data_IF_526191168191
#
_entry.id   IF_526191168191
#
_cell.length_a   1.000
_cell.length_b   1.000
_cell.length_c   1.000
_cell.angle_alpha   90.00
_cell.angle_beta   90.00
_cell.angle_gamma   90.00
#
_symmetry.space_group_name_H-M   'P 1'
#
loop_
_entity.id
_entity.type
_entity.pdbx_description
1 polymer ?
#
# COMPACT_ATOMS: atom_id res chain seq x y z
N UNK A 1 -57.11 -7.05 13.13
CA UNK A 1 -56.68 -5.83 13.30
C UNK A 1 -54.90 -6.69 13.78
N UNK A 2 -54.51 -7.70 13.45
CA UNK A 2 -53.24 -8.15 13.70
C UNK A 2 -52.52 -7.45 12.20
N UNK A 3 -52.48 -8.01 11.34
CA UNK A 3 -51.67 -7.38 10.15
C UNK A 3 -51.52 -5.56 10.41
N UNK A 4 -51.98 -4.94 10.69
CA UNK A 4 -51.81 -3.56 10.83
C UNK A 4 -50.82 -3.24 11.63
N UNK A 5 -50.50 -4.09 13.35
CA UNK A 5 -50.00 -3.49 13.83
C UNK A 5 -48.36 -4.74 13.72
N UNK A 6 -48.90 -5.68 12.69
CA UNK A 6 -47.52 -6.31 12.28
C UNK A 6 -46.53 -5.32 11.15
N UNK A 7 -47.74 -4.48 10.03
CA UNK A 7 -47.00 -3.46 9.89
C UNK A 7 -46.26 -2.15 10.40
N UNK A 8 -46.85 -1.76 11.69
CA UNK A 8 -46.44 -0.77 12.47
C UNK A 8 -44.97 -0.99 12.67
N UNK A 9 -45.33 -2.25 13.27
CA UNK A 9 -43.71 -2.93 13.68
C UNK A 9 -42.92 -2.71 12.80
N UNK A 10 -43.27 -3.54 11.68
CA UNK A 10 -41.58 -3.10 10.67
C UNK A 10 -41.45 -2.26 10.57
N UNK A 11 -42.35 -0.97 10.11
CA UNK A 11 -42.01 0.25 10.16
C UNK A 11 -41.46 0.95 10.81
N UNK A 12 -41.71 1.03 12.40
CA UNK A 12 -40.95 1.36 13.69
C UNK A 12 -39.17 0.84 13.74
N UNK A 13 -39.23 -0.41 13.17
CA UNK A 13 -37.69 -1.30 12.97
C UNK A 13 -37.02 -0.62 11.77
N UNK A 14 -37.83 -0.51 10.94
CA UNK A 14 -36.98 -0.14 10.14
C UNK A 14 -36.44 1.29 9.81
N UNK A 15 -37.36 2.13 10.38
CA UNK A 15 -37.05 3.40 10.71
C UNK A 15 -36.42 3.56 11.92
N UNK A 16 -36.22 3.21 13.08
CA UNK A 16 -35.49 2.66 13.86
C UNK A 16 -33.27 2.72 14.06
N UNK A 17 -33.77 1.50 12.61
CA UNK A 17 -32.53 1.06 11.82
C UNK A 17 -31.85 1.95 11.13
N UNK A 18 -32.71 2.76 10.45
CA UNK A 18 -32.45 4.25 9.55
C UNK A 18 -31.84 5.42 10.45
N UNK A 19 -32.20 5.26 11.63
CA UNK A 19 -31.62 6.14 12.65
C UNK A 19 -30.39 5.40 13.25
N UNK A 20 -30.04 4.70 13.38
CA UNK A 20 -29.35 3.93 14.24
C UNK A 20 -28.02 3.89 13.36
N UNK A 21 -27.97 3.53 12.03
CA UNK A 21 -27.43 4.00 10.47
C UNK A 21 -26.71 5.15 10.19
N UNK A 22 -27.52 6.08 10.88
CA UNK A 22 -26.84 7.47 10.77
C UNK A 22 -25.78 8.08 12.17
N UNK A 23 -25.63 7.23 13.42
CA UNK A 23 -25.20 7.39 14.35
C UNK A 23 -23.32 6.53 14.15
N UNK A 24 -23.07 5.70 12.95
CA UNK A 24 -21.91 4.62 12.63
C UNK A 24 -21.28 5.85 11.84
N UNK A 25 -21.56 7.06 11.13
CA UNK A 25 -20.79 7.86 10.18
C UNK A 25 -19.91 8.80 11.29
N UNK A 26 -19.78 9.77 12.16
CA UNK A 26 -19.27 10.26 12.96
C UNK A 26 -18.07 9.90 13.42
N UNK A 27 -17.68 8.39 13.39
CA UNK A 27 -16.73 8.08 14.18
C UNK A 27 -15.04 8.03 13.37
N UNK A 28 -15.21 7.85 12.10
CA UNK A 28 -14.19 8.42 11.10
C UNK A 28 -13.71 9.11 10.36
N UNK A 29 -13.80 10.02 11.49
CA UNK A 29 -13.61 12.02 10.44
C UNK A 29 -12.37 12.28 11.20
N UNK A 30 -12.07 11.51 12.32
CA UNK A 30 -11.03 11.71 13.54
C UNK A 30 -9.64 10.85 13.03
N UNK A 31 -10.18 9.87 12.59
CA UNK A 31 -9.28 8.87 12.18
C UNK A 31 -8.80 9.14 10.86
N UNK A 32 -9.28 9.59 9.81
CA UNK A 32 -8.84 10.18 8.63
C UNK A 32 -7.78 11.96 8.46
N UNK A 33 -8.24 12.56 9.86
CA UNK A 33 -7.76 13.70 10.28
C UNK A 33 -6.36 13.15 10.87
N UNK A 34 -6.09 12.18 11.61
CA UNK A 34 -5.19 11.93 12.57
C UNK A 34 -4.37 11.02 11.47
N UNK A 35 -4.39 10.65 10.55
CA UNK A 35 -3.76 9.76 9.66
C UNK A 35 -2.92 11.13 8.47
N UNK A 36 -3.90 11.92 8.07
CA UNK A 36 -3.35 13.02 7.51
C UNK A 36 -2.23 13.79 8.06
N UNK A 37 -2.35 14.01 9.31
CA UNK A 37 -1.43 15.07 10.54
C UNK A 37 -0.36 14.24 10.49
N UNK A 38 -0.13 12.75 11.00
CA UNK A 38 0.95 11.78 10.73
C UNK A 38 1.44 11.68 9.58
N UNK A 39 1.45 11.64 8.44
CA UNK A 39 1.71 11.66 6.94
C UNK A 39 2.60 12.89 6.80
N UNK A 40 1.88 14.04 6.96
CA UNK A 40 2.49 15.46 7.09
C UNK A 40 3.90 15.41 8.25
N UNK A 41 4.02 14.85 9.19
CA UNK A 41 5.02 14.78 10.04
C UNK A 41 5.90 13.90 9.66
N UNK A 42 5.68 12.64 9.48
CA UNK A 42 6.39 11.49 8.80
C UNK A 42 7.29 12.75 7.38
N UNK A 43 6.64 13.22 6.61
CA UNK A 43 7.35 13.55 5.10
C UNK A 43 8.11 14.99 5.81
N UNK A 44 7.78 15.56 7.39
CA UNK A 44 8.92 16.85 7.63
C UNK A 44 9.59 16.08 8.00
N UNK A 45 9.56 15.25 8.87
CA UNK A 45 10.60 14.29 9.51
C UNK A 45 11.90 13.12 8.43
N UNK A 46 11.67 13.25 7.92
CA UNK A 46 12.01 12.27 6.15
C UNK A 46 13.20 13.69 5.54
N UNK A 47 12.43 14.54 5.11
CA UNK A 47 12.43 15.82 4.88
C UNK A 47 14.29 16.36 5.84
N UNK A 48 13.40 16.62 6.57
CA UNK A 48 14.84 16.49 8.39
C UNK A 48 16.18 16.18 8.52
N UNK A 49 15.71 14.75 8.31
CA UNK A 49 16.57 13.99 8.21
C UNK A 49 17.75 13.03 7.23
N UNK A 50 17.38 14.18 6.01
CA UNK A 50 17.62 14.33 4.56
C UNK A 50 17.76 12.67 4.06
N UNK A 51 16.81 12.01 5.16
CA UNK A 51 16.43 10.17 3.73
C UNK A 51 15.92 10.74 2.39
N UNK A 52 16.65 10.90 1.88
CA UNK A 52 15.75 10.46 0.60
C UNK A 52 15.37 9.55 0.87
N UNK A 53 13.91 9.41 0.48
CA UNK A 53 12.77 8.17 0.55
C UNK A 53 13.84 7.11 -0.14
N UNK A 54 14.51 5.63 0.82
CA UNK A 54 15.61 4.81 0.34
C UNK A 54 15.07 4.03 -0.96
N UNK A 55 15.49 4.65 -2.00
CA UNK A 55 15.70 4.43 -3.54
C UNK A 55 14.75 2.78 -3.68
N UNK A 56 13.47 3.38 -3.80
CA UNK A 56 12.82 2.55 -4.38
C UNK A 56 13.12 3.00 -5.97
N UNK A 57 14.30 3.36 -6.22
CA UNK A 57 14.73 4.56 -7.78
C UNK A 57 16.07 3.91 -7.97
N UNK A 58 17.54 3.36 -7.12
CA UNK A 58 18.06 2.71 -7.34
C UNK A 58 18.06 1.65 -8.38
N UNK A 59 17.01 0.75 -7.71
CA UNK A 59 16.57 -1.06 -8.86
C UNK A 59 15.86 -0.97 -9.43
N UNK A 60 15.04 0.47 -9.65
CA UNK A 60 13.60 0.60 -10.59
C UNK A 60 13.97 -0.13 -12.17
N UNK A 61 15.06 0.15 -12.65
CA UNK A 61 14.89 -0.31 -14.13
C UNK A 61 15.21 -1.92 -14.02
N UNK A 62 16.31 -2.43 -12.96
CA UNK A 62 16.81 -3.80 -12.51
C UNK A 62 15.03 -4.16 -12.47
N UNK A 63 14.18 -3.76 -11.68
CA UNK A 63 13.13 -4.44 -10.92
C UNK A 63 12.23 -4.60 -12.07
N UNK A 64 12.10 -3.74 -13.08
CA UNK A 64 11.20 -3.01 -14.09
C UNK A 64 11.76 -4.55 -15.06
N UNK A 65 12.77 -4.86 -15.37
CA UNK A 65 13.24 -6.12 -16.24
C UNK A 65 12.75 -7.22 -15.30
N UNK A 66 12.89 -7.54 -14.14
CA UNK A 66 12.41 -9.07 -13.18
C UNK A 66 11.14 -8.99 -13.05
N UNK A 67 10.40 -7.98 -13.31
CA UNK A 67 8.99 -8.35 -13.38
C UNK A 67 8.03 -8.33 -14.44
N UNK A 68 8.89 -7.94 -15.58
CA UNK A 68 9.04 -8.67 -17.09
C UNK A 68 9.06 -10.01 -17.27
N UNK A 69 9.82 -10.91 -16.57
CA UNK A 69 10.60 -12.52 -16.59
C UNK A 69 11.57 -12.19 -17.30
N UNK A 70 12.37 -10.75 -17.80
CA UNK A 70 13.38 -10.33 -18.48
C UNK A 70 14.95 -10.51 -17.59
N UNK A 71 14.87 -11.40 -16.63
CA UNK A 71 16.14 -11.79 -15.72
C UNK A 71 17.32 -11.19 -16.38
N UNK A 72 18.10 -11.82 -17.29
CA UNK A 72 19.46 -11.67 -18.04
C UNK A 72 19.48 -10.10 -18.55
N UNK A 73 18.76 -9.27 -18.77
CA UNK A 73 18.40 -7.82 -19.03
C UNK A 73 18.40 -7.20 -17.60
N UNK A 74 17.94 -7.73 -16.42
CA UNK A 74 17.93 -7.43 -15.16
C UNK A 74 19.16 -7.44 -14.12
N UNK A 75 20.20 -8.56 -14.87
CA UNK A 75 21.54 -8.93 -14.49
C UNK A 75 22.41 -7.61 -15.04
N UNK A 76 22.28 -7.69 -16.65
CA UNK A 76 22.65 -6.27 -17.70
C UNK A 76 22.80 -5.65 -17.31
N UNK A 77 22.17 -4.75 -16.98
CA UNK A 77 21.36 -3.59 -16.13
C UNK A 77 22.04 -3.00 -14.43
N UNK A 78 21.87 -4.32 -13.75
CA UNK A 78 22.67 -4.47 -12.24
C UNK A 78 24.10 -4.35 -12.58
N UNK A 79 24.65 -4.78 -13.31
CA UNK A 79 26.12 -5.02 -13.67
C UNK A 79 26.90 -3.83 -14.31
N UNK A 80 25.64 -2.87 -15.20
CA UNK A 80 26.27 -1.80 -16.01
C UNK A 80 26.52 -0.84 -15.33
N UNK A 81 25.54 -0.70 -13.55
CA UNK A 81 25.10 0.50 -12.98
C UNK A 81 26.13 0.23 -11.83
N UNK A 82 26.27 -1.09 -11.33
CA UNK A 82 27.54 -1.68 -10.29
C UNK A 82 28.98 -1.77 -10.27
N UNK A 83 29.45 -2.23 -11.69
CA UNK A 83 30.68 -2.30 -12.14
C UNK A 83 30.91 -3.92 -11.67
N UNK A 84 29.94 -4.55 -11.05
CA UNK A 84 29.93 -6.03 -10.26
C UNK A 84 30.28 -7.31 -11.72
N UNK A 85 30.90 -7.94 -10.80
CA UNK A 85 31.05 -9.70 -11.70
C UNK A 85 29.44 -10.11 -12.21
N UNK A 86 29.61 -10.75 -13.07
CA UNK A 86 29.18 -11.01 -13.27
C UNK A 86 27.87 -12.13 -12.61
N UNK A 87 28.99 -12.93 -11.78
CA UNK A 87 28.36 -14.03 -10.71
C UNK A 87 27.58 -13.04 -9.92
N UNK A 88 28.42 -12.01 -8.98
CA UNK A 88 27.72 -11.17 -8.05
C UNK A 88 26.46 -10.28 -8.46
N UNK A 89 26.47 -10.10 -9.89
CA UNK A 89 25.66 -9.71 -10.41
C UNK A 89 24.33 -10.46 -10.85
N UNK A 90 24.28 -11.52 -10.61
CA UNK A 90 23.51 -12.81 -11.01
C UNK A 90 23.09 -13.24 -9.63
N UNK A 91 23.82 -12.98 -8.49
CA UNK A 91 23.24 -13.19 -7.05
C UNK A 91 22.74 -12.43 -6.19
N UNK A 92 22.79 -10.99 -6.87
CA UNK A 92 21.95 -9.89 -6.33
C UNK A 92 20.96 -9.88 -6.96
N UNK A 93 20.79 -9.60 -8.38
CA UNK A 93 19.39 -9.93 -8.93
C UNK A 93 18.23 -11.28 -8.74
N UNK A 94 19.27 -12.48 -8.19
CA UNK A 94 18.54 -13.46 -7.60
C UNK A 94 18.05 -13.18 -6.26
N UNK A 95 18.37 -12.71 -5.36
CA UNK A 95 18.35 -12.19 -4.26
C UNK A 95 17.25 -11.09 -4.04
N UNK A 96 17.28 -10.76 -5.59
CA UNK A 96 16.25 -9.36 -5.09
C UNK A 96 14.73 -9.89 -5.55
N UNK A 97 14.98 -10.93 -6.41
CA UNK A 97 13.58 -11.79 -7.12
C UNK A 97 12.80 -12.90 -6.11
N UNK A 98 13.82 -13.34 -5.07
CA UNK A 98 13.32 -13.92 -3.80
C UNK A 98 12.35 -13.24 -3.12
N UNK A 99 13.11 -12.24 -2.63
CA UNK A 99 12.70 -11.34 -1.65
C UNK A 99 11.15 -10.61 -1.88
N UNK A 100 11.22 -11.15 -3.58
CA UNK A 100 9.52 -10.17 -4.10
C UNK A 100 8.75 -10.86 -4.55
N UNK A 101 9.11 -12.32 -4.21
CA UNK A 101 8.41 -13.48 -4.88
C UNK A 101 8.24 -13.71 -6.33
N UNK A 102 9.53 -12.91 -7.23
CA UNK A 102 9.31 -13.07 -8.38
C UNK A 102 10.06 -14.32 -8.93
N UNK A 103 10.80 -15.57 -8.40
CA UNK A 103 11.36 -16.38 -8.86
C UNK A 103 10.41 -17.27 -9.72
#
# INVERSE_FOLDING_TARGET
MDFAYVVAIIIAVVGFSLVVASDRTRRNTRESARLAAIERKLDTIMTHLGIEEPAATQDSEVLAHLMQGQKIQAIKVYRERTGTGLAEAKDAVERMARERGLS
#
